data_IF_489508903737
#
_entry.id   IF_489508903737
#
_cell.length_a   1.000
_cell.length_b   1.000
_cell.length_c   1.000
_cell.angle_alpha   90.00
_cell.angle_beta   90.00
_cell.angle_gamma   90.00
#
_symmetry.space_group_name_H-M   'P 1'
#
loop_
_entity.id
_entity.type
_entity.pdbx_description
1 polymer ?
#
# COMPACT_ATOMS: atom_id res chain seq x y z
N UNK A 1 35.27 28.50 -31.47
CA UNK A 1 36.63 28.66 -32.24
C UNK A 1 36.60 27.29 -32.35
N UNK A 2 36.57 26.89 -34.26
CA UNK A 2 36.57 25.79 -34.51
C UNK A 2 35.41 24.49 -34.59
N UNK A 3 34.93 23.83 -35.54
CA UNK A 3 35.20 24.46 -37.37
C UNK A 3 33.74 23.31 -37.70
N UNK A 4 32.70 23.78 -38.41
CA UNK A 4 32.24 23.13 -39.14
C UNK A 4 32.52 22.41 -40.16
N UNK A 5 32.11 20.89 -40.76
CA UNK A 5 32.54 20.35 -41.87
C UNK A 5 31.04 19.78 -42.61
N UNK A 6 30.64 19.88 -43.08
CA UNK A 6 29.39 19.66 -44.52
C UNK A 6 30.13 18.48 -45.12
N UNK A 7 29.17 17.47 -45.23
CA UNK A 7 28.92 17.11 -46.43
C UNK A 7 27.69 16.94 -46.96
N UNK A 8 27.57 16.91 -48.69
CA UNK A 8 26.55 17.22 -49.04
C UNK A 8 25.60 15.76 -49.75
N UNK A 9 24.34 16.04 -49.93
CA UNK A 9 23.49 15.57 -50.32
C UNK A 9 23.87 15.11 -52.19
N UNK A 10 24.09 13.92 -52.83
CA UNK A 10 24.38 14.05 -54.09
C UNK A 10 22.76 13.51 -54.59
N UNK A 11 22.15 13.82 -55.77
CA UNK A 11 20.81 14.18 -56.29
C UNK A 11 20.88 12.58 -57.22
N UNK A 12 19.93 11.77 -57.06
CA UNK A 12 20.22 11.06 -58.55
C UNK A 12 19.64 11.47 -59.85
N UNK A 13 20.19 11.07 -60.85
CA UNK A 13 20.01 11.82 -62.32
C UNK A 13 18.59 11.24 -63.27
N UNK A 14 18.11 12.18 -63.71
CA UNK A 14 16.51 11.94 -64.75
C UNK A 14 17.10 10.71 -65.86
N UNK A 15 16.37 10.02 -66.05
CA UNK A 15 16.44 9.44 -67.43
C UNK A 15 14.98 9.36 -68.53
N UNK A 16 15.27 9.36 -69.27
CA UNK A 16 14.48 10.51 -70.11
C UNK A 16 12.97 9.37 -71.17
N UNK A 17 12.11 9.55 -71.04
CA UNK A 17 10.64 10.13 -71.81
C UNK A 17 10.21 8.60 -72.81
N UNK A 18 9.37 9.15 -73.62
CA UNK A 18 8.00 8.07 -73.02
C UNK A 18 7.62 6.92 -73.92
N UNK A 19 6.78 6.06 -73.33
CA UNK A 19 6.32 5.24 -74.12
C UNK A 19 5.37 4.83 -73.75
N UNK A 20 3.39 4.95 -74.55
CA UNK A 20 2.77 4.24 -74.99
C UNK A 20 1.48 4.36 -73.48
N UNK A 21 1.14 5.08 -73.48
CA UNK A 21 -0.72 4.46 -73.19
C UNK A 21 -0.95 3.66 -73.39
N UNK A 22 -1.21 2.60 -72.46
CA UNK A 22 -2.17 1.35 -72.48
C UNK A 22 -3.08 1.44 -71.51
N UNK A 23 -4.08 1.72 -71.02
CA UNK A 23 -5.36 1.81 -70.19
C UNK A 23 -5.74 0.71 -69.93
N UNK A 24 -4.89 -0.40 -68.28
CA UNK A 24 -5.57 -1.47 -68.18
C UNK A 24 -6.26 -0.99 -67.12
N UNK A 25 -7.82 -1.01 -67.24
CA UNK A 25 -8.81 -0.41 -66.54
C UNK A 25 -8.99 -1.83 -65.81
N UNK A 26 -8.29 -1.99 -64.42
CA UNK A 26 -8.12 -2.82 -63.30
C UNK A 26 -8.98 -2.59 -62.69
N UNK A 27 -10.46 -3.67 -62.64
CA UNK A 27 -11.45 -3.10 -61.74
C UNK A 27 -11.48 -2.89 -60.59
N UNK A 28 -12.21 -2.65 -59.79
CA UNK A 28 -12.09 -2.35 -57.95
C UNK A 28 -12.35 -2.94 -57.16
N UNK A 29 -12.54 -4.38 -57.99
CA UNK A 29 -12.99 -5.63 -56.87
C UNK A 29 -11.45 -6.82 -57.16
N UNK A 30 -10.74 -6.30 -57.66
CA UNK A 30 -9.44 -6.49 -57.49
C UNK A 30 -8.60 -5.88 -56.55
N UNK A 31 -8.41 -4.79 -56.65
CA UNK A 31 -8.31 -3.98 -55.19
C UNK A 31 -8.11 -3.67 -53.82
N UNK A 32 -9.47 -4.29 -53.50
CA UNK A 32 -10.35 -4.52 -52.50
C UNK A 32 -10.38 -5.77 -52.41
N UNK A 33 -9.59 -7.49 -52.94
CA UNK A 33 -9.61 -8.18 -52.26
C UNK A 33 -8.02 -8.44 -52.26
N UNK A 34 -7.13 -7.54 -52.63
CA UNK A 34 -5.59 -7.31 -52.39
C UNK A 34 -5.56 -6.67 -51.41
N UNK A 35 -6.21 -6.09 -50.69
CA UNK A 35 -6.15 -5.16 -49.87
C UNK A 35 -6.48 -6.00 -48.24
N UNK A 36 -8.25 -7.08 -49.06
CA UNK A 36 -8.77 -7.72 -47.74
C UNK A 36 -6.84 -9.10 -47.60
N UNK A 37 -6.81 -9.92 -48.24
CA UNK A 37 -5.70 -10.66 -48.29
C UNK A 37 -4.41 -9.62 -47.59
N UNK A 38 -3.82 -8.59 -47.91
CA UNK A 38 -3.24 -8.33 -46.89
C UNK A 38 -3.28 -8.00 -45.51
N UNK A 39 -4.43 -7.48 -45.28
CA UNK A 39 -5.42 -7.36 -43.94
C UNK A 39 -5.31 -8.77 -43.61
N UNK A 40 -5.92 -9.60 -43.62
CA UNK A 40 -5.82 -11.17 -43.26
C UNK A 40 -4.44 -11.58 -43.06
N UNK A 41 -3.36 -11.56 -43.80
CA UNK A 41 -1.93 -12.22 -43.43
C UNK A 41 -1.33 -10.94 -42.12
N UNK A 42 -1.42 -9.68 -41.92
CA UNK A 42 -1.47 -8.71 -40.89
C UNK A 42 -1.84 -9.58 -39.64
N UNK A 43 -3.33 -10.29 -39.61
CA UNK A 43 -4.13 -10.31 -38.78
C UNK A 43 -3.14 -12.10 -38.00
N UNK A 44 -3.10 -12.70 -39.36
CA UNK A 44 -2.60 -14.10 -39.24
C UNK A 44 -0.87 -13.98 -38.43
N UNK A 45 -0.25 -12.71 -39.04
CA UNK A 45 1.29 -12.54 -38.43
C UNK A 45 1.02 -11.39 -37.00
N UNK A 46 -0.13 -10.91 -36.69
CA UNK A 46 -0.20 -10.44 -35.33
C UNK A 46 -1.10 -11.47 -34.21
N UNK A 47 -1.47 -12.22 -35.05
CA UNK A 47 -2.11 -13.73 -34.06
C UNK A 47 -0.51 -14.43 -33.93
N UNK A 48 -0.01 -15.00 -34.57
CA UNK A 48 0.93 -15.95 -34.56
C UNK A 48 1.96 -15.01 -33.90
N UNK A 49 2.04 -13.77 -33.57
CA UNK A 49 3.16 -12.91 -32.67
C UNK A 49 2.90 -12.91 -31.29
N UNK A 50 1.18 -12.40 -30.81
CA UNK A 50 0.18 -12.36 -30.13
C UNK A 50 0.22 -14.04 -29.21
N UNK A 51 0.32 -15.41 -29.91
CA UNK A 51 0.27 -16.52 -29.77
C UNK A 51 1.85 -17.34 -29.46
N UNK A 52 2.50 -16.56 -30.09
CA UNK A 52 4.32 -16.19 -29.42
C UNK A 52 4.56 -16.11 -28.04
N UNK A 53 3.73 -14.67 -28.25
CA UNK A 53 4.14 -13.81 -26.58
C UNK A 53 3.39 -14.68 -25.64
N UNK A 54 2.46 -14.98 -26.02
CA UNK A 54 1.54 -15.76 -24.93
C UNK A 54 2.12 -17.12 -24.65
N UNK A 55 2.80 -17.82 -25.49
CA UNK A 55 3.25 -19.49 -25.06
C UNK A 55 4.94 -18.53 -24.68
N UNK A 56 5.48 -17.71 -24.96
CA UNK A 56 6.61 -17.37 -24.11
C UNK A 56 6.78 -17.29 -23.10
N UNK A 57 5.82 -16.19 -22.65
CA UNK A 57 5.22 -15.42 -21.74
C UNK A 57 4.73 -16.72 -20.31
N UNK A 58 3.96 -17.55 -20.98
CA UNK A 58 3.24 -18.55 -20.30
C UNK A 58 4.29 -20.02 -19.96
N UNK A 59 5.33 -20.59 -21.02
CA UNK A 59 6.82 -21.23 -20.34
C UNK A 59 7.42 -20.34 -19.52
N UNK A 60 7.55 -18.98 -19.38
CA UNK A 60 7.88 -18.56 -17.91
C UNK A 60 7.56 -18.35 -16.74
N UNK A 61 6.34 -17.90 -17.00
CA UNK A 61 5.27 -17.89 -15.63
C UNK A 61 5.04 -19.37 -14.96
N UNK A 62 4.95 -20.25 -15.49
CA UNK A 62 4.59 -21.83 -14.70
C UNK A 62 5.66 -21.86 -14.11
N UNK A 63 6.78 -22.05 -14.83
CA UNK A 63 8.28 -22.33 -14.37
C UNK A 63 8.88 -21.49 -13.00
N UNK A 64 8.50 -19.90 -13.00
CA UNK A 64 9.07 -19.23 -12.10
C UNK A 64 8.54 -19.02 -10.74
N UNK A 65 7.27 -19.12 -10.75
CA UNK A 65 6.82 -18.87 -9.22
C UNK A 65 7.94 -19.96 -7.97
N UNK A 66 8.10 -21.35 -8.65
CA UNK A 66 8.89 -22.26 -7.51
C UNK A 66 10.10 -21.83 -7.62
N UNK A 67 10.64 -20.99 -8.81
CA UNK A 67 12.09 -20.16 -8.82
C UNK A 67 12.40 -18.99 -8.12
N UNK A 68 11.32 -18.70 -7.96
CA UNK A 68 11.44 -17.18 -7.22
C UNK A 68 10.94 -17.23 -6.09
N UNK A 69 10.29 -18.79 -5.44
CA UNK A 69 10.22 -19.27 -3.97
C UNK A 69 11.72 -19.65 -3.81
N UNK A 70 12.73 -20.12 -4.33
CA UNK A 70 13.58 -21.01 -3.75
C UNK A 70 14.62 -19.55 -3.81
N UNK A 71 14.50 -18.39 -4.62
CA UNK A 71 15.74 -17.17 -4.47
C UNK A 71 15.19 -16.61 -3.45
N UNK A 72 14.16 -16.61 -3.05
CA UNK A 72 12.97 -15.86 -1.20
C UNK A 72 13.51 -17.04 0.03
N UNK A 73 13.54 -18.21 -0.49
CA UNK A 73 14.14 -19.06 1.21
C UNK A 73 15.37 -19.05 1.12
N UNK A 74 16.11 -19.08 0.29
CA UNK A 74 17.70 -19.00 -0.07
C UNK A 74 18.16 -17.09 0.98
N UNK A 75 17.26 -16.42 0.18
CA UNK A 75 17.69 -15.13 1.04
C UNK A 75 16.95 -15.18 2.54
N UNK A 76 16.16 -15.49 2.98
CA UNK A 76 15.24 -15.63 3.94
C UNK A 76 16.53 -16.58 5.14
N UNK A 77 16.58 -17.75 4.41
CA UNK A 77 17.38 -18.57 5.16
C UNK A 77 18.89 -18.59 5.09
N UNK A 78 19.78 -17.94 4.62
CA UNK A 78 21.05 -17.08 4.32
C UNK A 78 22.14 -18.21 4.36
N UNK A 79 21.68 -19.73 3.81
CA UNK A 79 22.24 -20.87 3.34
C UNK A 79 20.97 -21.72 2.51
N UNK A 80 21.76 -21.86 1.06
CA UNK A 80 21.01 -23.46 0.53
C UNK A 80 20.81 -24.69 1.00
N UNK A 81 21.66 -25.43 1.90
CA UNK A 81 21.28 -26.57 2.88
C UNK A 81 20.07 -25.61 3.96
N UNK A 82 20.01 -24.92 4.11
CA UNK A 82 18.82 -24.43 5.32
C UNK A 82 17.29 -23.93 4.43
N UNK A 83 17.63 -23.64 3.27
CA UNK A 83 16.43 -23.23 2.34
C UNK A 83 16.15 -24.56 1.51
N UNK A 84 17.07 -26.10 1.81
CA UNK A 84 16.34 -26.88 0.95
C UNK A 84 15.73 -27.65 2.41
N UNK A 85 15.91 -27.76 3.40
CA UNK A 85 15.44 -28.26 4.48
C UNK A 85 14.07 -27.32 4.82
N UNK A 86 13.62 -25.98 3.83
CA UNK A 86 12.87 -25.47 4.79
C UNK A 86 11.53 -25.64 3.29
N UNK A 87 12.12 -25.85 1.93
CA UNK A 87 11.55 -26.39 1.05
C UNK A 87 11.38 -27.85 0.79
N UNK A 88 11.55 -28.44 1.77
CA UNK A 88 11.79 -30.17 1.64
C UNK A 88 12.05 -30.83 0.33
N UNK A 89 13.28 -30.24 -0.35
CA UNK A 89 14.15 -30.80 -1.42
C UNK A 89 15.50 -30.96 -1.08
N UNK A 90 16.09 -31.70 -2.19
CA UNK A 90 17.50 -32.22 -1.79
C UNK A 90 18.17 -30.39 -1.85
N UNK A 91 19.50 -30.30 -1.22
CA UNK A 91 20.62 -29.22 -1.65
C UNK A 91 20.69 -29.17 -2.89
N UNK A 92 21.60 -30.44 -3.71
CA UNK A 92 21.19 -29.93 -5.37
C UNK A 92 20.39 -29.64 -6.00
N UNK A 93 19.06 -29.78 -5.81
CA UNK A 93 17.99 -29.32 -6.71
C UNK A 93 18.03 -27.30 -6.37
N UNK A 94 18.17 -27.65 -5.19
CA UNK A 94 17.75 -25.93 -5.06
C UNK A 94 19.09 -25.23 -5.89
N UNK A 95 20.10 -25.87 -5.83
CA UNK A 95 21.56 -25.37 -6.47
C UNK A 95 21.48 -25.04 -7.84
N UNK A 96 21.05 -26.37 -8.38
CA UNK A 96 20.28 -26.40 -9.91
C UNK A 96 18.94 -25.26 -10.27
N UNK A 97 18.46 -25.00 -9.54
CA UNK A 97 17.19 -24.18 -9.57
C UNK A 97 17.35 -22.52 -9.53
N UNK A 98 18.28 -22.54 -8.48
CA UNK A 98 19.31 -21.44 -8.24
C UNK A 98 20.05 -20.62 -9.49
N UNK A 99 21.06 -21.64 -10.05
CA UNK A 99 21.63 -21.46 -11.45
C UNK A 99 20.47 -21.11 -12.42
N UNK A 100 19.88 -21.90 -12.60
CA UNK A 100 18.89 -21.53 -13.44
C UNK A 100 18.32 -20.07 -13.56
N UNK A 101 18.11 -19.44 -12.59
CA UNK A 101 17.42 -18.21 -12.41
C UNK A 101 18.38 -17.35 -12.66
N UNK A 102 19.71 -17.30 -12.05
CA UNK A 102 20.94 -16.67 -12.24
C UNK A 102 21.44 -16.58 -14.06
N UNK A 103 21.14 -17.81 -14.46
CA UNK A 103 21.70 -17.59 -16.03
C UNK A 103 20.46 -16.85 -16.90
N UNK A 104 18.95 -16.98 -16.56
CA UNK A 104 17.87 -16.50 -17.01
C UNK A 104 18.24 -14.75 -16.82
N UNK A 105 18.53 -14.92 -15.53
CA UNK A 105 18.62 -12.98 -15.45
C UNK A 105 19.43 -12.57 -15.59
N UNK A 106 20.48 -13.59 -15.97
CA UNK A 106 22.21 -12.87 -16.52
C UNK A 106 22.67 -12.06 -15.89
N UNK A 107 22.89 -12.58 -14.48
CA UNK A 107 23.63 -11.73 -13.10
C UNK A 107 23.72 -12.92 -12.10
N UNK A 108 24.54 -12.85 -11.10
CA UNK A 108 24.24 -13.51 -9.54
C UNK A 108 23.46 -12.90 -8.92
N UNK A 109 22.46 -13.71 -8.23
CA UNK A 109 21.64 -13.24 -6.92
C UNK A 109 23.03 -13.63 -5.95
N UNK A 110 23.38 -14.40 -5.59
CA UNK A 110 24.51 -14.44 -4.52
C UNK A 110 26.18 -15.00 -4.93
N UNK A 111 26.99 -14.24 -3.90
CA UNK A 111 28.02 -14.71 -3.88
C UNK A 111 29.02 -14.99 -2.52
N UNK A 112 29.57 -15.63 -2.84
CA UNK A 112 30.65 -16.61 -1.37
C UNK A 112 31.50 -15.40 -0.94
N UNK A 113 31.57 -14.62 0.15
CA UNK A 113 33.09 -14.74 0.68
C UNK A 113 32.75 -15.13 1.67
N UNK A 114 34.43 -15.82 2.23
CA UNK A 114 34.85 -16.22 3.16
C UNK A 114 33.91 -17.50 3.61
N UNK A 115 33.23 -18.25 2.64
CA UNK A 115 32.48 -20.07 2.85
C UNK A 115 30.72 -19.12 2.51
N UNK A 116 30.59 -18.15 3.40
CA UNK A 116 29.20 -17.73 3.46
C UNK A 116 28.37 -17.58 1.92
N UNK A 117 27.23 -17.40 1.75
CA UNK A 117 26.53 -17.50 1.33
C UNK A 117 25.93 -15.58 1.18
N UNK A 118 26.43 -14.62 0.34
CA UNK A 118 25.66 -13.37 0.90
C UNK A 118 25.08 -12.26 -0.29
N UNK A 119 23.92 -12.59 -0.45
CA UNK A 119 23.25 -11.67 -1.19
C UNK A 119 23.74 -10.65 -2.42
N UNK A 120 23.59 -10.33 -3.74
CA UNK A 120 23.95 -9.43 -4.27
C UNK A 120 23.07 -8.33 -4.10
N UNK A 121 23.37 -6.70 -4.44
CA UNK A 121 23.18 -5.46 -4.53
C UNK A 121 21.40 -6.12 -5.54
N UNK A 122 21.95 -6.63 -6.57
CA UNK A 122 20.96 -7.38 -7.40
C UNK A 122 19.37 -8.10 -6.68
N UNK A 123 19.87 -9.00 -6.29
CA UNK A 123 19.10 -9.99 -5.28
C UNK A 123 18.05 -8.96 -3.97
N UNK A 124 18.67 -8.48 -4.05
CA UNK A 124 18.15 -7.51 -2.41
C UNK A 124 17.36 -6.39 -2.93
N UNK A 125 17.34 -5.72 -4.33
CA UNK A 125 16.49 -4.86 -5.35
C UNK A 125 15.56 -5.78 -5.49
N UNK A 126 15.38 -7.20 -5.86
CA UNK A 126 14.58 -8.32 -6.68
C UNK A 126 13.79 -8.54 -5.42
N UNK A 127 14.13 -8.84 -4.53
CA UNK A 127 13.49 -9.39 -3.48
C UNK A 127 12.51 -9.01 -3.11
N UNK A 128 11.86 -7.55 -2.68
CA UNK A 128 10.08 -6.79 -2.78
C UNK A 128 9.57 -7.04 -4.24
N UNK A 129 10.14 -7.14 -5.23
CA UNK A 129 8.76 -7.56 -6.34
C UNK A 129 8.55 -8.95 -6.10
N UNK A 130 9.30 -9.82 -5.92
CA UNK A 130 9.86 -11.27 -5.58
C UNK A 130 8.22 -11.14 -4.18
N UNK A 131 8.65 -10.52 -3.46
CA UNK A 131 7.58 -10.94 -2.29
C UNK A 131 5.84 -10.40 -2.34
N UNK A 132 6.07 -9.27 -3.66
CA UNK A 132 5.00 -8.84 -3.79
C UNK A 132 3.85 -9.59 -5.11
N UNK A 133 5.08 -10.57 -5.83
CA UNK A 133 4.31 -11.78 -6.46
C UNK A 133 3.92 -12.52 -5.84
N UNK A 134 4.18 -13.29 -4.28
CA UNK A 134 3.64 -13.93 -3.85
C UNK A 134 2.31 -13.98 -3.19
N UNK A 135 2.51 -12.45 -2.59
CA UNK A 135 1.17 -11.67 -1.94
C UNK A 135 0.36 -11.94 -2.70
N UNK A 136 0.18 -11.40 -3.72
CA UNK A 136 -0.77 -11.45 -5.44
C UNK A 136 -0.88 -12.79 -5.42
N UNK A 137 -0.63 -14.37 -5.72
CA UNK A 137 -0.68 -15.46 -5.80
C UNK A 137 -1.70 -15.84 -4.34
N UNK A 138 -1.39 -15.58 -3.05
CA UNK A 138 -1.95 -15.55 -1.52
C UNK A 138 -3.14 -15.12 -2.02
N UNK A 139 -3.29 -13.81 -2.78
CA UNK A 139 -4.26 -12.81 -2.86
C UNK A 139 -5.41 -13.91 -3.61
N UNK A 140 -5.46 -14.79 -5.07
CA UNK A 140 -6.13 -15.62 -5.24
C UNK A 140 -6.79 -16.44 -4.58
N UNK A 141 -5.52 -17.54 -3.84
CA UNK A 141 -6.00 -18.74 -3.35
C UNK A 141 -7.37 -17.75 -2.32
N UNK A 142 -6.48 -17.06 -1.39
CA UNK A 142 -7.61 -16.23 -0.47
C UNK A 142 -9.16 -16.46 -1.18
N UNK A 143 -9.16 -15.52 -2.25
CA UNK A 143 -10.56 -15.11 -2.78
C UNK A 143 -11.27 -16.76 -3.41
N UNK A 144 -10.13 -17.60 -3.77
CA UNK A 144 -10.57 -19.03 -4.19
C UNK A 144 -11.20 -19.80 -2.93
N UNK A 145 -11.16 -19.62 -2.06
CA UNK A 145 -11.18 -20.02 -0.68
C UNK A 145 -12.85 -19.25 -0.36
N UNK A 146 -12.43 -17.95 0.08
CA UNK A 146 -13.65 -17.45 0.11
C UNK A 146 -15.35 -17.31 -0.76
N UNK A 147 -14.66 -17.96 -2.14
CA UNK A 147 -15.50 -18.05 -3.09
C UNK A 147 -16.19 -19.30 -2.97
N UNK A 148 -15.76 -20.49 -2.11
CA UNK A 148 -15.84 -22.19 -1.93
C UNK A 148 -17.09 -22.21 -0.35
N UNK A 149 -16.45 -21.13 0.51
CA UNK A 149 -16.42 -21.92 1.58
C UNK A 149 -17.66 -20.40 2.97
N UNK A 150 -18.31 -19.64 2.41
CA UNK A 150 -18.85 -18.47 2.54
C UNK A 150 -18.97 -18.10 3.89
N UNK A 151 -18.50 -18.75 4.41
CA UNK A 151 -18.35 -18.99 6.35
C UNK A 151 -17.15 -18.76 6.91
N UNK A 152 -15.93 -19.67 5.95
CA UNK A 152 -14.45 -19.46 6.50
C UNK A 152 -13.96 -18.79 5.39
N UNK A 153 -12.55 -17.72 6.04
CA UNK A 153 -12.12 -17.35 5.09
C UNK A 153 -11.12 -16.07 6.04
N UNK A 154 -10.46 -15.44 5.37
CA UNK A 154 -9.75 -14.27 6.05
C UNK A 154 -9.65 -12.80 5.43
N UNK A 155 -9.72 -12.37 6.10
CA UNK A 155 -9.45 -10.62 6.23
C UNK A 155 -8.43 -10.09 6.27
N UNK A 156 -8.16 -9.41 5.90
CA UNK A 156 -7.03 -8.47 6.02
C UNK A 156 -6.71 -6.84 6.19
N UNK A 157 -6.17 -6.48 7.29
CA UNK A 157 -6.72 -5.29 7.27
C UNK A 157 -5.34 -4.26 7.74
N UNK A 158 -4.85 -3.66 7.57
CA UNK A 158 -4.09 -2.16 7.82
C UNK A 158 -5.28 -1.25 8.09
N UNK A 159 -3.86 -0.36 9.19
CA UNK A 159 -4.53 0.54 10.05
C UNK A 159 -3.51 1.70 10.87
N UNK A 160 -4.21 3.00 10.19
CA UNK A 160 -3.43 3.87 11.45
C UNK A 160 -3.57 3.62 12.48
N UNK A 161 -2.18 3.28 14.06
CA UNK A 161 -2.58 3.56 14.80
C UNK A 161 -3.11 3.28 16.03
N UNK A 162 -3.87 4.48 15.68
CA UNK A 162 -4.98 5.04 16.63
C UNK A 162 -6.55 3.97 15.80
N UNK A 163 -6.32 4.13 14.75
CA UNK A 163 -7.59 3.19 14.82
C UNK A 163 -7.42 1.59 14.81
N UNK A 164 -5.98 1.07 14.74
CA UNK A 164 -6.01 -0.37 14.90
C UNK A 164 -6.15 -0.49 16.21
N UNK A 165 -5.58 0.14 16.94
CA UNK A 165 -5.78 -0.18 18.61
C UNK A 165 -6.92 0.57 19.93
N UNK A 166 -7.77 0.98 18.62
CA UNK A 166 -9.10 1.74 19.67
C UNK A 166 -10.05 1.13 19.17
N UNK A 167 -10.39 1.61 17.37
CA UNK A 167 -11.65 1.48 17.17
C UNK A 167 -11.79 0.03 16.41
N UNK A 168 -10.57 -1.10 15.84
CA UNK A 168 -10.83 -2.08 15.24
C UNK A 168 -11.49 -3.31 16.20
N UNK A 169 -10.69 -3.45 17.32
CA UNK A 169 -10.28 -3.95 18.49
C UNK A 169 -12.12 -4.19 18.33
N UNK A 170 -13.03 -3.52 18.72
CA UNK A 170 -14.24 -3.56 19.14
C UNK A 170 -15.06 -4.26 17.87
N UNK A 171 -14.87 -3.82 16.68
CA UNK A 171 -15.31 -4.33 15.24
C UNK A 171 -15.15 -5.40 15.28
N UNK A 172 -13.50 -5.78 15.46
CA UNK A 172 -13.32 -7.16 15.44
C UNK A 172 -13.70 -7.93 16.28
N UNK A 173 -14.29 -7.91 17.66
CA UNK A 173 -14.87 -8.72 18.15
C UNK A 173 -16.28 -8.76 18.33
N UNK A 174 -16.90 -7.92 17.78
CA UNK A 174 -18.37 -8.22 17.24
C UNK A 174 -18.49 -9.04 15.84
N UNK A 175 -17.35 -8.46 14.75
CA UNK A 175 -17.18 -9.37 13.83
C UNK A 175 -17.26 -11.14 14.11
N UNK A 176 -16.32 -11.20 14.84
CA UNK A 176 -15.53 -12.56 15.19
C UNK A 176 -16.66 -13.60 15.83
N UNK A 177 -17.40 -12.89 16.76
CA UNK A 177 -18.72 -13.37 17.54
C UNK A 177 -19.96 -13.83 16.66
N UNK A 178 -20.07 -13.27 15.66
CA UNK A 178 -20.97 -13.44 14.59
C UNK A 178 -20.27 -14.48 13.69
N UNK A 179 -18.78 -14.51 12.93
CA UNK A 179 -18.05 -15.47 11.99
C UNK A 179 -16.98 -16.41 13.37
N UNK A 180 -17.41 -17.32 13.73
CA UNK A 180 -16.01 -17.89 14.43
C UNK A 180 -15.12 -18.71 13.42
N UNK A 181 -15.60 -19.01 12.26
CA UNK A 181 -14.40 -19.34 11.58
C UNK A 181 -13.79 -18.39 10.67
N UNK A 182 -14.10 -17.15 10.97
CA UNK A 182 -13.55 -16.03 10.06
C UNK A 182 -11.85 -15.76 10.70
N UNK A 183 -10.70 -15.73 10.02
CA UNK A 183 -10.14 -14.79 10.84
C UNK A 183 -9.37 -13.77 10.19
N UNK A 184 -8.83 -12.81 10.82
CA UNK A 184 -8.45 -11.60 11.09
C UNK A 184 -7.76 -10.86 11.06
N UNK A 185 -6.69 -10.45 10.15
CA UNK A 185 -4.94 -10.20 10.40
C UNK A 185 -5.05 -8.48 10.16
N UNK A 186 -4.55 -7.66 11.07
CA UNK A 186 -4.54 -6.59 11.15
C UNK A 186 -3.23 -5.90 11.23
N UNK A 187 -2.45 -4.92 10.16
CA UNK A 187 -1.15 -4.34 10.66
C UNK A 187 -1.51 -3.04 11.00
N UNK A 188 -1.17 -2.46 12.16
CA UNK A 188 -0.86 -0.83 12.45
C UNK A 188 0.24 -0.56 11.94
N UNK A 189 -0.24 0.42 11.26
CA UNK A 189 1.08 0.75 10.41
C UNK A 189 0.84 2.51 10.21
N UNK A 190 2.02 3.01 9.25
CA UNK A 190 1.37 4.77 9.32
C UNK A 190 0.81 4.74 8.08
N UNK A 191 -0.39 5.67 8.12
CA UNK A 191 -1.41 5.83 7.01
C UNK A 191 -0.72 5.69 5.33
N UNK A 192 0.61 6.57 4.96
CA UNK A 192 1.34 6.20 3.70
C UNK A 192 1.51 4.95 3.35
N UNK A 193 1.43 4.06 4.38
CA UNK A 193 1.57 2.09 3.68
C UNK A 193 0.86 1.96 3.95
N UNK A 194 -0.48 1.98 5.04
CA UNK A 194 -1.77 1.42 4.50
C UNK A 194 -2.02 2.11 3.02
N UNK A 195 -2.01 3.41 2.53
CA UNK A 195 -2.45 3.56 1.16
C UNK A 195 -1.81 2.87 -0.10
N UNK A 196 -0.14 2.29 0.13
CA UNK A 196 0.48 1.61 -0.22
C UNK A 196 0.08 0.03 -0.65
N UNK A 197 -0.21 -0.77 0.77
CA UNK A 197 -0.95 -1.55 0.76
C UNK A 197 -2.50 -1.93 0.18
N UNK A 198 -3.15 -1.18 0.28
CA UNK A 198 -4.28 -1.39 -0.17
C UNK A 198 -4.46 -1.00 -2.08
N UNK A 199 -3.35 -0.37 -2.73
CA UNK A 199 -2.99 0.11 -3.67
C UNK A 199 -2.97 -1.36 -4.65
N UNK A 200 -1.55 -1.85 -3.54
CA UNK A 200 -0.74 -3.12 -4.36
C UNK A 200 -1.51 -4.29 -3.81
N UNK A 201 -3.11 -3.88 -3.68
CA UNK A 201 -3.60 -5.53 -3.29
C UNK A 201 -3.32 -6.43 -2.13
N UNK A 202 -2.36 -5.76 -1.21
CA UNK A 202 -1.91 -6.81 -0.21
C UNK A 202 -2.49 -6.57 1.01
N UNK A 203 -3.73 -5.50 1.04
CA UNK A 203 -5.02 -6.41 2.27
C UNK A 203 -5.99 -5.49 1.56
N UNK A 204 -7.42 -6.18 2.02
CA UNK A 204 -8.66 -6.42 1.95
C UNK A 204 -9.17 -4.61 1.84
N UNK A 205 -8.81 -4.12 3.31
CA UNK A 205 -9.21 -3.05 3.37
C UNK A 205 -8.27 -2.32 4.38
N UNK A 206 -8.29 -1.40 4.09
CA UNK A 206 -7.44 0.28 4.58
C UNK A 206 -8.16 1.21 5.16
N UNK A 207 -7.51 1.43 7.13
CA UNK A 207 -8.10 2.31 7.32
C UNK A 207 -6.98 3.66 8.08
N UNK A 208 -7.28 5.20 7.56
CA UNK A 208 -6.39 5.91 7.72
C UNK A 208 -7.28 7.46 8.23
N UNK A 209 -6.60 8.25 8.78
CA UNK A 209 -7.21 9.82 9.21
C UNK A 209 -6.68 10.37 8.79
N UNK A 210 -6.66 10.64 7.32
CA UNK A 210 -5.71 11.80 6.77
C UNK A 210 -6.27 11.60 5.37
N UNK A 211 -6.60 12.45 4.69
CA UNK A 211 -6.67 12.66 3.06
C UNK A 211 -5.54 12.14 2.30
N UNK A 212 -5.82 10.96 1.89
CA UNK A 212 -4.85 10.19 1.10
C UNK A 212 -5.77 10.37 -0.70
N UNK A 213 -4.64 10.95 -1.25
CA UNK A 213 -5.25 10.82 -2.76
C UNK A 213 -3.98 9.79 -3.60
N UNK A 214 -5.09 8.90 -4.12
CA UNK A 214 -4.56 7.67 -4.77
C UNK A 214 -5.12 7.26 -5.68
N UNK A 215 -5.07 6.97 -6.96
CA UNK A 215 -6.03 6.59 -8.29
C UNK A 215 -6.33 5.18 -8.35
N UNK A 216 -5.41 4.35 -7.74
CA UNK A 216 -5.55 3.22 -7.38
C UNK A 216 -6.65 2.32 -6.20
N UNK A 217 -6.94 3.79 -5.51
CA UNK A 217 -7.59 3.45 -4.18
C UNK A 217 -9.18 3.79 -4.27
N UNK A 218 -10.00 3.29 -3.55
CA UNK A 218 -11.30 3.68 -3.41
C UNK A 218 -11.58 4.07 -1.70
N UNK A 219 -11.32 5.85 -1.53
CA UNK A 219 -11.63 6.09 0.09
C UNK A 219 -13.14 6.74 0.22
N UNK A 220 -13.98 6.20 1.61
CA UNK A 220 -14.85 6.20 1.99
C UNK A 220 -15.29 6.73 3.38
N UNK A 221 -15.72 8.39 3.45
CA UNK A 221 -15.09 8.69 4.72
C UNK A 221 -16.64 7.97 6.03
N UNK A 222 -15.96 7.69 7.11
CA UNK A 222 -16.55 7.27 7.81
C UNK A 222 -16.72 8.05 8.87
N UNK A 223 -15.80 8.59 9.60
CA UNK A 223 -16.64 9.42 11.00
C UNK A 223 -15.57 10.18 10.97
N UNK A 224 -15.44 11.33 11.95
CA UNK A 224 -14.84 12.44 11.93
C UNK A 224 -14.40 13.06 13.85
N UNK A 225 -13.30 12.90 14.25
CA UNK A 225 -12.98 13.75 15.61
C UNK A 225 -12.33 14.90 15.88
N UNK A 226 -12.53 15.00 16.73
CA UNK A 226 -11.50 16.35 16.91
C UNK A 226 -9.72 15.97 17.71
N UNK A 227 -9.08 16.75 17.26
CA UNK A 227 -7.70 16.84 18.40
C UNK A 227 -8.07 17.11 19.55
N UNK A 228 -7.29 16.81 20.70
CA UNK A 228 -7.57 16.97 21.89
C UNK A 228 -6.36 17.26 22.94
N UNK A 229 -5.88 17.89 23.80
CA UNK A 229 -5.22 17.74 24.61
C UNK A 229 -5.04 16.66 25.42
N UNK A 230 -4.51 15.85 26.03
CA UNK A 230 -4.32 15.10 27.10
C UNK A 230 -3.55 15.27 28.22
N UNK A 231 -3.65 15.77 29.43
CA UNK A 231 -3.31 16.64 30.35
C UNK A 231 -3.65 15.82 31.73
N UNK A 232 -2.58 15.60 32.93
CA UNK A 232 -2.96 15.17 34.05
C UNK A 232 -3.78 15.92 34.70
N UNK A 233 -4.58 15.40 35.64
CA UNK A 233 -5.68 15.88 36.10
C UNK A 233 -4.90 16.99 37.01
N UNK A 234 -3.94 16.70 37.76
CA UNK A 234 -3.27 18.09 38.28
C UNK A 234 -2.77 19.24 37.97
N UNK A 235 -2.28 19.51 36.02
CA UNK A 235 -2.34 20.27 35.95
C UNK A 235 -3.11 21.57 35.71
N UNK A 236 -2.61 23.20 35.31
CA UNK A 236 -3.51 24.15 35.53
C UNK A 236 -4.39 24.10 34.62
N UNK A 237 -4.13 23.52 33.10
CA UNK A 237 -4.87 23.33 32.31
C UNK A 237 -6.14 22.68 32.47
N UNK A 238 -5.83 21.66 33.49
CA UNK A 238 -6.67 20.71 33.40
C UNK A 238 -8.67 21.27 33.81
N UNK A 239 -8.29 22.32 34.49
CA UNK A 239 -9.39 22.92 35.10
C UNK A 239 -10.62 24.07 33.97
N UNK A 240 -9.94 24.19 32.82
CA UNK A 240 -10.14 24.66 31.63
C UNK A 240 -10.98 23.94 30.62
N UNK A 241 -11.90 24.54 30.33
CA UNK A 241 -13.07 23.56 29.68
C UNK A 241 -12.89 22.93 28.31
N UNK A 242 -11.63 23.96 27.31
CA UNK A 242 -10.93 24.32 26.12
C UNK A 242 -9.38 24.04 26.69
N UNK A 243 -8.51 24.07 25.66
CA UNK A 243 -7.24 24.42 25.56
C UNK A 243 -6.67 25.11 24.05
N UNK A 244 -6.47 26.45 24.13
CA UNK A 244 -6.46 26.94 22.99
C UNK A 244 -4.69 26.80 22.81
N UNK A 245 -3.98 26.56 21.55
CA UNK A 245 -3.28 26.71 20.99
C UNK A 245 -2.17 27.57 21.74
N UNK A 246 -2.21 28.85 21.71
CA UNK A 246 -1.45 29.62 22.60
C UNK A 246 -1.32 29.55 24.02
N UNK A 247 -1.93 29.14 24.49
CA UNK A 247 -1.75 28.46 26.13
C UNK A 247 -0.87 27.10 26.26
N UNK A 248 -0.05 26.93 25.39
CA UNK A 248 0.62 25.75 24.68
C UNK A 248 2.09 26.33 25.20
N UNK A 249 2.61 27.53 24.70
CA UNK A 249 3.56 28.42 24.01
C UNK A 249 4.91 27.55 25.33
N UNK A 250 4.57 28.11 26.80
CA UNK A 250 5.55 27.64 27.92
C UNK A 250 5.21 26.09 28.37
N UNK A 251 4.80 25.34 27.67
CA UNK A 251 4.28 24.07 28.65
C UNK A 251 5.10 22.79 27.13
N UNK A 252 6.04 21.55 28.17
CA UNK A 252 6.61 20.68 27.63
C UNK A 252 5.25 20.04 26.53
N UNK A 253 5.57 20.33 25.43
CA UNK A 253 4.51 19.47 24.69
C UNK A 253 5.23 18.42 24.14
N UNK A 254 4.21 17.33 24.11
CA UNK A 254 4.24 15.98 23.69
C UNK A 254 3.73 16.24 22.44
N UNK A 255 4.31 15.66 21.18
CA UNK A 255 3.57 15.40 19.74
C UNK A 255 4.34 14.43 18.61
N UNK A 256 3.25 14.90 17.98
CA UNK A 256 4.16 13.62 16.52
C UNK A 256 4.87 14.13 15.84
N UNK A 257 5.94 13.50 15.33
CA UNK A 257 6.94 13.92 14.25
C UNK A 257 6.45 14.93 13.23
N UNK A 258 7.02 15.46 12.91
CA UNK A 258 6.46 16.59 11.63
C UNK A 258 6.24 15.86 10.69
N UNK A 259 7.14 14.93 10.05
CA UNK A 259 7.15 13.63 9.19
C UNK A 259 5.83 13.37 9.13
N UNK A 260 4.96 13.11 10.17
CA UNK A 260 4.38 12.02 10.17
C UNK A 260 2.70 13.07 9.96
N UNK A 261 1.57 12.65 9.10
CA UNK A 261 0.31 13.67 9.29
C UNK A 261 -0.18 14.16 9.65
N UNK A 262 -0.23 13.47 11.21
CA UNK A 262 -1.27 13.80 12.32
C UNK A 262 0.04 14.97 13.02
N UNK A 263 1.38 14.79 13.10
CA UNK A 263 2.20 15.88 13.41
C UNK A 263 2.13 16.91 12.29
N UNK A 264 2.28 17.19 10.79
CA UNK A 264 2.18 17.95 9.94
C UNK A 264 0.83 18.95 10.31
N UNK A 265 -0.65 18.37 10.69
CA UNK A 265 -1.68 19.00 10.98
C UNK A 265 -1.79 19.46 12.16
N UNK A 266 -1.17 19.33 13.30
CA UNK A 266 -0.82 19.56 14.59
C UNK A 266 -0.14 21.24 14.48
N UNK A 267 1.40 21.20 13.65
CA UNK A 267 2.12 21.80 13.36
C UNK A 267 1.45 22.93 12.49
N UNK A 268 0.84 22.40 11.41
CA UNK A 268 -0.07 23.40 10.67
C UNK A 268 -1.20 24.73 11.70
N UNK A 269 -1.09 23.58 13.43
CA UNK A 269 -2.29 24.27 13.87
C UNK A 269 -1.43 25.42 14.52
N UNK A 270 -0.42 25.66 15.03
CA UNK A 270 0.58 25.87 15.44
C UNK A 270 1.07 27.03 14.92
N UNK A 271 1.39 26.79 13.39
CA UNK A 271 1.58 28.26 12.31
C UNK A 271 0.42 29.15 12.05
N UNK A 272 -0.43 28.13 11.79
CA UNK A 272 -1.77 29.06 11.89
C UNK A 272 -1.89 30.35 13.08
N UNK A 273 -1.55 29.46 14.27
CA UNK A 273 -1.93 30.64 15.50
C UNK A 273 -0.67 31.74 16.00
N UNK A 274 0.50 31.42 14.67
CA UNK A 274 1.33 32.04 15.35
C UNK A 274 1.99 31.79 16.02
N UNK A 275 1.94 30.30 16.87
CA UNK A 275 2.77 30.16 18.49
C UNK A 275 3.74 28.80 17.97
N UNK A 276 4.43 29.44 18.64
CA UNK A 276 6.26 28.09 19.01
C UNK A 276 5.78 27.65 20.30
N UNK A 277 5.31 26.11 20.28
CA UNK A 277 5.20 25.23 21.20
C UNK A 277 7.16 24.84 21.55
N UNK A 278 7.00 24.66 23.07
CA UNK A 278 8.13 24.12 23.83
C UNK A 278 8.01 22.33 23.37
N UNK A 279 8.21 21.88 22.55
CA UNK A 279 8.56 20.52 21.85
C UNK A 279 9.26 19.70 23.07
N UNK A 280 8.65 19.14 23.67
CA UNK A 280 9.68 18.30 24.90
C UNK A 280 10.31 16.70 24.21
N UNK A 281 9.16 16.53 23.48
CA UNK A 281 9.12 15.06 23.27
C UNK A 281 8.50 14.74 21.49
N UNK A 282 8.89 13.80 20.52
CA UNK A 282 7.90 13.47 19.58
C UNK A 282 7.75 12.29 19.17
N UNK A 283 6.69 11.48 19.75
CA UNK A 283 6.19 10.51 19.37
C UNK A 283 6.10 10.44 17.54
N UNK A 284 5.53 8.77 17.77
CA UNK A 284 5.10 8.05 16.40
C UNK A 284 3.73 7.81 16.73
N UNK A 285 3.44 6.75 17.83
CA UNK A 285 2.35 6.06 18.52
C UNK A 285 1.49 7.16 19.50
N UNK A 286 0.15 7.23 19.39
CA UNK A 286 -0.57 7.18 20.69
C UNK A 286 -0.55 6.93 21.78
N UNK A 287 -0.30 5.85 21.82
CA UNK A 287 0.08 4.80 22.94
C UNK A 287 1.11 5.35 23.88
N UNK A 288 2.37 5.99 23.33
CA UNK A 288 3.72 6.10 23.52
C UNK A 288 3.12 7.55 24.21
N UNK A 289 2.19 8.48 23.42
CA UNK A 289 2.41 9.72 23.94
C UNK A 289 1.60 9.38 25.43
N UNK A 290 0.73 8.98 25.73
CA UNK A 290 -0.17 8.41 26.52
C UNK A 290 0.98 8.11 27.85
N UNK A 291 1.58 7.07 27.43
CA UNK A 291 2.48 7.07 28.66
C UNK A 291 3.47 7.68 29.23
N UNK A 292 3.86 8.56 28.34
CA UNK A 292 4.69 9.98 28.83
C UNK A 292 4.34 10.62 29.61
N UNK A 293 2.76 11.20 28.90
CA UNK A 293 1.91 12.20 29.65
C UNK A 293 1.68 11.68 31.32
N UNK A 294 1.29 10.00 31.32
CA UNK A 294 1.48 9.23 32.89
C UNK A 294 2.52 9.63 33.36
N UNK A 295 3.87 9.57 32.82
CA UNK A 295 5.11 9.67 33.33
C UNK A 295 5.26 11.11 33.74
N UNK A 296 4.45 12.14 33.36
CA UNK A 296 4.93 13.51 33.82
C UNK A 296 5.52 14.23 33.24
N UNK A 297 5.97 13.50 31.73
CA UNK A 297 6.75 13.83 30.70
C UNK A 297 6.12 15.68 30.02
N UNK A 298 5.24 15.61 29.85
CA UNK A 298 4.18 17.13 29.75
C UNK A 298 3.09 16.91 29.23
N UNK A 299 2.40 17.15 28.61
CA UNK A 299 0.98 16.78 27.95
C UNK A 299 1.08 16.55 26.08
N UNK A 300 -0.08 15.90 26.08
CA UNK A 300 0.10 15.31 24.70
C UNK A 300 -1.18 16.01 23.72
N UNK A 301 -0.83 16.58 22.80
CA UNK A 301 -1.75 16.38 21.17
C UNK A 301 -1.81 15.37 20.40
N UNK A 302 -3.20 14.99 20.34
CA UNK A 302 -3.72 14.03 19.51
C UNK A 302 -4.86 13.40 19.06
N UNK A 303 -5.38 12.84 18.46
CA UNK A 303 -6.65 12.57 17.70
C UNK A 303 -7.31 11.86 18.93
N UNK A 304 -8.62 12.37 18.85
CA UNK A 304 -9.82 11.58 19.95
C UNK A 304 -9.85 10.09 19.28
N UNK A 305 -9.71 9.56 18.23
CA UNK A 305 -9.77 8.09 18.41
C UNK A 305 -8.75 7.71 19.20
N UNK A 306 -7.85 7.97 19.81
CA UNK A 306 -7.25 7.09 20.81
C UNK A 306 -7.57 7.34 21.81
N UNK A 307 -8.55 7.88 22.38
CA UNK A 307 -9.39 7.81 23.50
C UNK A 307 -10.78 6.65 23.98
N UNK A 308 -10.85 6.37 22.66
CA UNK A 308 -12.51 5.32 22.43
C UNK A 308 -12.34 4.60 23.73
N UNK A 309 -11.16 3.88 24.27
CA UNK A 309 -11.57 2.81 25.42
C UNK A 309 -11.05 3.65 26.78
N UNK A 310 -11.48 4.33 26.25
CA UNK A 310 -11.71 5.38 27.91
C UNK A 310 -9.61 6.34 27.83
N UNK A 311 -9.81 7.03 28.92
CA UNK A 311 -8.82 7.64 29.74
C UNK A 311 -8.73 7.10 30.59
N UNK A 312 -7.00 7.01 31.32
CA UNK A 312 -6.63 6.72 32.52
C UNK A 312 -7.25 7.76 33.38
N UNK A 313 -7.53 7.08 34.73
CA UNK A 313 -8.38 8.23 35.86
C UNK A 313 -7.81 8.74 36.54
N UNK A 314 -5.96 9.10 35.85
CA UNK A 314 -5.28 10.54 36.51
C UNK A 314 -5.07 11.43 35.47
N UNK A 315 -5.95 11.38 34.25
CA UNK A 315 -5.92 12.22 32.78
C UNK A 315 -7.20 12.57 32.63
N UNK A 316 -7.46 13.60 31.87
CA UNK A 316 -8.26 14.27 31.70
C UNK A 316 -7.82 14.72 30.05
N UNK A 317 -8.79 14.68 29.04
CA UNK A 317 -9.09 15.09 27.66
C UNK A 317 -9.74 16.57 27.24
N UNK A 318 -9.24 17.24 26.89
CA UNK A 318 -9.73 18.67 26.48
C UNK A 318 -9.42 19.03 25.28
N UNK A 319 -10.75 19.38 24.46
CA UNK A 319 -10.39 19.82 23.27
C UNK A 319 -9.63 21.32 22.86
N UNK A 320 -8.90 21.07 21.87
CA UNK A 320 -7.92 22.43 21.68
C UNK A 320 -9.14 22.84 20.95
N UNK A 321 -8.44 24.73 20.96
CA UNK A 321 -9.23 25.54 20.15
C UNK A 321 -8.31 26.27 19.17
N UNK A 322 -7.98 26.95 18.19
CA UNK A 322 -9.55 26.15 16.79
C UNK A 322 -9.31 24.88 17.05
N UNK A 323 -10.81 24.06 16.44
CA UNK A 323 -10.92 22.64 16.52
C UNK A 323 -10.11 22.61 15.09
N UNK A 324 -9.70 21.41 15.08
CA UNK A 324 -8.82 20.31 14.18
C UNK A 324 -9.09 19.43 14.16
N UNK A 325 -10.00 19.10 13.05
CA UNK A 325 -10.80 18.04 12.76
C UNK A 325 -10.14 16.81 11.44
N UNK A 326 -9.72 15.55 12.29
CA UNK A 326 -9.54 14.42 11.59
C UNK A 326 -10.86 13.17 11.36
N UNK A 327 -10.34 13.40 9.90
CA UNK A 327 -11.46 12.10 9.32
C UNK A 327 -10.88 11.08 9.23
N UNK A 328 -11.98 9.91 9.42
CA UNK A 328 -11.28 8.27 9.46
C UNK A 328 -11.96 7.79 7.79
N UNK A 329 -11.63 7.73 7.41
CA UNK A 329 -11.46 6.80 6.17
C UNK A 329 -11.40 5.52 5.74
N UNK A 330 -12.08 4.68 5.50
CA UNK A 330 -12.04 2.99 4.57
C UNK A 330 -11.56 3.33 3.61
N UNK A 331 -10.33 2.75 3.03
CA UNK A 331 -9.97 2.60 1.45
C UNK A 331 -10.32 0.94 0.95
N UNK A 332 -10.13 0.91 -0.17
CA UNK A 332 -10.30 -0.76 -0.64
C UNK A 332 -9.41 0.21 -2.07
N UNK A 333 -9.24 -1.36 -3.07
CA UNK A 333 -8.57 -1.01 -4.02
C UNK A 333 -9.56 -0.64 -5.35
N UNK A 334 -9.22 0.01 -6.18
CA UNK A 334 -10.63 0.63 -7.27
C UNK A 334 -10.66 -0.88 -8.03
N UNK A 335 -9.88 -1.17 -8.20
CA UNK A 335 -10.31 -2.44 -9.61
C UNK A 335 -10.47 -3.67 -9.25
N UNK A 336 -10.84 -4.19 -7.49
CA UNK A 336 -10.89 -5.10 -7.24
C UNK A 336 -12.01 -4.95 -6.35
N UNK A 337 -13.30 -6.23 -6.70
CA UNK A 337 -14.67 -6.58 -5.90
C UNK A 337 -14.19 -6.78 -4.34
N UNK A 338 -14.62 -6.27 -3.69
CA UNK A 338 -14.32 -7.13 -1.84
C UNK A 338 -14.86 -8.12 -1.92
N UNK A 339 -14.09 -9.53 -1.27
CA UNK A 339 -14.87 -10.24 -1.02
C UNK A 339 -15.92 -10.16 -0.23
N UNK A 340 -17.03 -11.33 0.37
CA UNK A 340 -17.92 -11.43 1.08
C UNK A 340 -17.54 -11.04 2.53
N UNK A 341 -16.17 -11.21 2.78
CA UNK A 341 -15.93 -10.82 4.24
C UNK A 341 -15.18 -9.61 4.52
N UNK A 342 -14.52 -9.16 3.39
CA UNK A 342 -14.86 -7.83 3.58
C UNK A 342 -15.48 -6.80 3.55
N UNK A 343 -16.64 -7.16 2.97
CA UNK A 343 -18.01 -6.48 2.61
C UNK A 343 -19.17 -6.60 3.91
N UNK A 344 -18.78 -7.83 4.74
CA UNK A 344 -19.41 -7.68 5.90
C UNK A 344 -18.43 -6.67 7.12
N UNK A 345 -17.49 -7.34 7.15
CA UNK A 345 -16.14 -6.38 8.24
C UNK A 345 -16.26 -5.27 7.60
N UNK A 346 -16.41 -4.19 6.56
CA UNK A 346 -16.84 -2.44 5.97
C UNK A 346 -18.72 -2.42 6.71
N UNK A 347 -19.10 -3.23 7.02
CA UNK A 347 -20.70 -2.76 7.84
C UNK A 347 -20.40 -3.12 9.21
N UNK A 348 -19.78 -4.03 9.55
CA UNK A 348 -20.11 -3.85 11.02
C UNK A 348 -18.85 -2.45 11.54
N UNK A 349 -18.23 -2.51 10.62
CA UNK A 349 -17.51 -1.16 11.19
C UNK A 349 -18.10 0.44 11.40
N UNK A 350 -19.55 0.30 10.41
CA UNK A 350 -19.66 1.54 10.22
C UNK A 350 -21.35 1.03 11.04
N UNK A 351 -21.78 0.20 11.92
CA UNK A 351 -22.71 -0.11 12.69
C UNK A 351 -21.75 0.40 14.16
N UNK A 352 -20.98 -0.08 14.12
CA UNK A 352 -19.92 0.07 15.46
C UNK A 352 -19.45 1.82 15.75
N UNK A 353 -19.36 2.69 14.65
CA UNK A 353 -19.29 4.08 14.34
C UNK A 353 -20.50 5.23 15.10
N UNK A 354 -21.41 4.04 13.99
CA UNK A 354 -22.79 4.50 14.41
C UNK A 354 -22.91 4.60 15.91
N UNK A 355 -23.14 3.34 16.71
CA UNK A 355 -22.62 3.63 18.32
C UNK A 355 -22.04 4.27 18.85
N UNK A 356 -20.87 4.86 18.76
CA UNK A 356 -20.14 5.88 18.83
C UNK A 356 -20.73 7.22 18.63
N UNK A 357 -20.73 7.54 17.55
CA UNK A 357 -21.91 9.18 16.95
C UNK A 357 -22.87 9.19 17.90
N UNK A 358 -23.66 8.15 17.73
CA UNK A 358 -25.35 7.86 18.88
C UNK A 358 -24.99 8.66 20.43
N UNK A 359 -23.26 8.24 20.89
CA UNK A 359 -22.87 8.40 22.31
C UNK A 359 -22.26 10.27 22.38
N UNK A 360 -22.09 11.17 21.12
CA UNK A 360 -21.42 12.09 21.11
C UNK A 360 -19.84 11.95 21.25
N UNK A 361 -19.42 10.43 21.06
CA UNK A 361 -18.08 10.13 21.19
C UNK A 361 -17.30 10.44 19.59
N UNK A 362 -17.98 10.52 18.60
CA UNK A 362 -17.53 10.65 16.89
C UNK A 362 -18.46 11.83 16.42
N UNK A 363 -18.53 12.20 15.48
CA UNK A 363 -19.12 13.18 14.82
C UNK A 363 -19.28 12.19 13.04
N UNK A 364 -19.87 12.59 12.48
CA UNK A 364 -20.52 12.21 11.19
C UNK A 364 -19.29 12.88 10.57
N UNK A 365 -18.81 12.37 9.48
CA UNK A 365 -18.19 12.83 8.68
C UNK A 365 -19.03 13.86 7.63
N UNK A 366 -19.00 15.25 7.56
CA UNK A 366 -19.07 15.96 6.74
C UNK A 366 -19.07 16.08 6.19
#
# INVERSE_FOLDING_TARGET
MFLLRNRRAARPRALPGPIGTAALLVWPATAAMLRSAAQLANLEVMKSNIENLWNHNRMVIQSNLRHLDVVRCVMEAGSVTEAARLLRVSQPAVSKTLAQVEDRLGFRLFTRDRGRLIATAEARALLPEIEKAFMAVDGVQRLASDLRDGRTGMVTLAAAPSLANNLLPAVIGTFRLARPGATVIVQAIPNTEVVDLVADRRVDLGFVLIPTRDSATVAVDLCAADLVCVIPKTHALAASKSVRLRDLHDVPLITFARRLPLGALIAGGFERARVRPQIAVEVTQSATAFALVKAGAGIAIMDSFALLDGLPPNLIARPIQPAVRVVARQLSARDRPQSLLANAFAKDVVAIIEGYVARGVLSKAG
#
